data_IF_995884619241
#
_entry.id   IF_995884619241
#
_cell.length_a   1.000
_cell.length_b   1.000
_cell.length_c   1.000
_cell.angle_alpha   90.00
_cell.angle_beta   90.00
_cell.angle_gamma   90.00
#
_symmetry.space_group_name_H-M   'P 1'
#
loop_
_entity.id
_entity.type
_entity.pdbx_description
1 polymer ?
#
# COMPACT_ATOMS: atom_id res chain seq x y z
N UNK A 1 -21.56 -35.13 18.28
CA UNK A 1 -22.21 -33.71 18.71
C UNK A 1 -21.09 -32.75 18.49
N UNK A 2 -21.79 -32.29 16.97
CA UNK A 2 -20.62 -31.05 16.46
C UNK A 2 -21.16 -29.71 16.86
N UNK A 3 -19.96 -28.98 17.25
CA UNK A 3 -20.41 -27.71 17.24
C UNK A 3 -18.91 -27.17 16.35
N UNK A 4 -19.70 -26.46 14.79
CA UNK A 4 -19.18 -25.58 13.90
C UNK A 4 -19.06 -24.36 15.24
N UNK A 5 -17.83 -23.53 14.66
CA UNK A 5 -17.67 -22.20 14.91
C UNK A 5 -17.64 -21.36 13.99
N UNK A 6 -18.23 -20.50 13.86
CA UNK A 6 -18.23 -19.60 12.47
C UNK A 6 -17.01 -19.18 12.23
N UNK A 7 -17.04 -18.84 10.48
CA UNK A 7 -15.97 -18.46 9.97
C UNK A 7 -16.04 -16.97 9.53
N UNK A 8 -15.65 -15.81 10.54
CA UNK A 8 -16.08 -14.38 9.97
C UNK A 8 -16.01 -14.50 8.49
N UNK A 9 -16.53 -14.45 7.33
CA UNK A 9 -15.87 -13.83 6.10
C UNK A 9 -15.99 -12.62 5.81
N UNK A 10 -14.85 -11.59 6.37
CA UNK A 10 -14.48 -10.25 6.00
C UNK A 10 -13.88 -10.07 4.29
N UNK A 11 -13.99 -10.71 3.26
CA UNK A 11 -14.31 -10.61 1.69
C UNK A 11 -14.87 -10.60 0.39
N UNK A 12 -16.31 -9.52 1.03
CA UNK A 12 -16.98 -9.43 -0.06
C UNK A 12 -16.63 -8.59 -1.38
N UNK A 13 -16.27 -9.36 -2.51
CA UNK A 13 -16.23 -8.61 -3.90
C UNK A 13 -15.06 -7.97 -4.69
N UNK A 14 -13.72 -8.09 -4.77
CA UNK A 14 -13.69 -7.56 -6.10
C UNK A 14 -13.59 -8.36 -7.49
N UNK A 15 -14.62 -9.45 -7.68
CA UNK A 15 -14.28 -10.09 -8.67
C UNK A 15 -15.99 -9.09 -9.24
N UNK A 16 -17.01 -8.47 -9.36
CA UNK A 16 -17.50 -7.39 -9.85
C UNK A 16 -17.27 -6.51 -10.84
N UNK A 17 -16.14 -6.34 -11.37
CA UNK A 17 -15.61 -5.03 -12.01
C UNK A 17 -15.26 -5.28 -13.37
N UNK A 18 -15.75 -6.64 -14.04
CA UNK A 18 -15.72 -6.89 -15.19
C UNK A 18 -16.64 -6.92 -16.39
N UNK A 19 -18.15 -6.91 -15.46
CA UNK A 19 -19.41 -6.62 -16.67
C UNK A 19 -20.40 -6.21 -15.40
N UNK A 20 -20.71 -4.72 -15.51
CA UNK A 20 -21.02 -3.88 -15.04
C UNK A 20 -22.28 -2.96 -15.89
N UNK A 21 -23.29 -2.90 -15.67
CA UNK A 21 -24.05 -2.29 -16.59
C UNK A 21 -24.03 -0.66 -16.15
N UNK A 22 -24.51 0.56 -17.26
CA UNK A 22 -24.50 1.93 -16.98
C UNK A 22 -25.16 2.51 -16.10
N UNK A 23 -26.39 1.48 -15.58
CA UNK A 23 -27.01 2.30 -14.49
C UNK A 23 -26.51 1.63 -12.78
N UNK A 24 -25.82 0.76 -12.62
CA UNK A 24 -25.27 0.27 -11.56
C UNK A 24 -23.82 1.15 -11.26
N UNK A 25 -23.32 1.92 -12.23
CA UNK A 25 -22.12 2.44 -12.52
C UNK A 25 -22.64 4.45 -11.85
N UNK A 26 -24.16 4.38 -12.48
CA UNK A 26 -24.84 6.32 -11.79
C UNK A 26 -24.57 5.72 -10.41
N UNK A 27 -25.17 4.97 -10.12
CA UNK A 27 -25.63 4.97 -8.78
C UNK A 27 -24.65 5.10 -7.35
N UNK A 28 -23.31 4.09 -8.13
CA UNK A 28 -21.98 3.84 -7.12
C UNK A 28 -21.20 5.21 -6.90
N UNK A 29 -21.73 5.90 -8.41
CA UNK A 29 -21.05 7.21 -8.43
C UNK A 29 -21.90 8.64 -7.63
N UNK A 30 -23.48 8.32 -7.71
CA UNK A 30 -24.18 9.39 -6.58
C UNK A 30 -24.14 8.88 -5.00
N UNK A 31 -23.44 7.02 -4.60
CA UNK A 31 -23.03 6.97 -3.26
C UNK A 31 -21.58 7.20 -3.06
N UNK A 32 -21.02 7.73 -4.13
CA UNK A 32 -19.89 8.66 -4.25
C UNK A 32 -19.52 9.59 -4.02
N UNK A 33 -20.96 10.15 -4.71
CA UNK A 33 -20.99 11.90 -4.74
C UNK A 33 -21.76 11.97 -3.07
N UNK A 34 -21.80 11.50 -2.54
CA UNK A 34 -22.27 11.63 -0.68
C UNK A 34 -21.05 11.87 -0.45
N UNK A 35 -20.32 11.03 -0.82
CA UNK A 35 -18.41 11.32 -0.28
C UNK A 35 -18.15 12.16 -1.01
N UNK A 36 -18.11 12.72 -2.17
CA UNK A 36 -17.63 14.12 -2.78
C UNK A 36 -18.86 15.20 -2.19
N UNK A 37 -20.43 15.00 -0.99
CA UNK A 37 -20.78 16.05 -0.98
C UNK A 37 -20.65 16.26 0.46
N UNK A 38 -19.48 16.32 0.66
CA UNK A 38 -18.82 17.14 2.00
C UNK A 38 -17.73 18.46 1.55
N UNK A 39 -17.26 18.82 0.57
CA UNK A 39 -16.91 19.72 -0.42
C UNK A 39 -18.30 20.74 -0.88
N UNK A 40 -18.67 21.84 -0.17
CA UNK A 40 -19.63 22.95 0.02
C UNK A 40 -18.38 23.59 -0.70
N UNK A 41 -17.41 23.55 -1.34
CA UNK A 41 -16.89 24.96 -1.96
C UNK A 41 -15.80 24.03 -3.28
N UNK A 42 -15.66 24.58 -4.45
CA UNK A 42 -15.15 24.21 -5.70
C UNK A 42 -13.68 24.12 -5.18
N UNK A 43 -13.07 22.89 -5.80
CA UNK A 43 -12.04 22.38 -5.90
C UNK A 43 -10.61 23.53 -6.01
N UNK A 44 -11.26 23.84 -7.18
CA UNK A 44 -10.33 25.21 -7.49
C UNK A 44 -11.47 25.78 -7.76
N UNK A 45 -11.56 27.41 -7.49
CA UNK A 45 -12.23 28.51 -7.16
C UNK A 45 -12.13 28.84 -8.61
N UNK A 46 -13.66 29.31 -9.49
CA UNK A 46 -13.40 29.37 -11.03
C UNK A 46 -13.84 28.36 -11.72
N UNK A 47 -13.71 26.78 -11.34
CA UNK A 47 -13.62 25.72 -11.95
C UNK A 47 -14.41 24.57 -11.62
N UNK A 48 -15.45 24.07 -12.81
CA UNK A 48 -15.74 23.15 -12.56
C UNK A 48 -15.45 22.02 -11.83
N UNK A 49 -15.72 21.06 -10.81
CA UNK A 49 -14.74 20.15 -10.06
C UNK A 49 -14.80 18.75 -10.45
N UNK A 50 -15.35 18.69 -11.80
CA UNK A 50 -15.00 17.33 -12.82
C UNK A 50 -13.86 17.90 -13.58
N UNK A 51 -13.57 19.42 -13.68
CA UNK A 51 -12.39 19.27 -14.80
C UNK A 51 -11.48 19.87 -14.23
N UNK A 52 -11.72 20.15 -12.26
CA UNK A 52 -10.41 20.23 -11.38
C UNK A 52 -9.82 18.95 -11.34
N UNK A 53 -11.02 17.82 -11.29
CA UNK A 53 -10.33 16.33 -10.97
C UNK A 53 -9.70 15.90 -12.17
N UNK A 54 -10.11 16.55 -13.51
CA UNK A 54 -9.45 15.93 -14.09
C UNK A 54 -7.80 16.54 -14.37
N UNK A 55 -7.76 17.86 -14.16
CA UNK A 55 -6.35 18.41 -14.10
C UNK A 55 -5.55 17.75 -12.97
N UNK A 56 -6.14 17.97 -11.84
CA UNK A 56 -5.55 17.18 -10.69
C UNK A 56 -4.68 15.63 -11.14
N UNK A 57 -5.23 14.88 -11.89
CA UNK A 57 -6.03 13.60 -11.46
C UNK A 57 -4.49 13.16 -12.94
N UNK A 58 -4.34 14.09 -13.73
CA UNK A 58 -2.83 13.86 -14.58
C UNK A 58 -2.03 14.21 -14.26
N UNK A 59 -1.12 14.80 -12.92
CA UNK A 59 0.19 15.42 -12.12
C UNK A 59 0.12 13.80 -12.17
N UNK A 60 1.86 13.19 -11.89
CA UNK A 60 2.19 12.65 -11.28
C UNK A 60 1.76 12.43 -9.65
N UNK A 61 2.29 10.74 -9.34
CA UNK A 61 2.54 10.82 -8.41
C UNK A 61 3.05 11.28 -6.75
N UNK A 62 4.42 11.75 -7.82
CA UNK A 62 5.61 12.39 -7.54
C UNK A 62 5.42 14.47 -7.26
N UNK A 63 4.26 14.59 -7.17
CA UNK A 63 3.84 16.11 -7.13
C UNK A 63 2.59 15.70 -5.82
N UNK A 64 2.02 14.43 -5.26
CA UNK A 64 1.27 14.13 -4.89
C UNK A 64 1.54 15.29 -3.03
N UNK A 65 2.31 14.88 -2.56
CA UNK A 65 3.29 15.74 -1.45
C UNK A 65 2.94 17.41 -1.63
N UNK A 66 3.03 17.88 -2.80
CA UNK A 66 3.05 19.51 -3.21
C UNK A 66 1.60 19.54 -3.28
N UNK A 67 0.53 18.58 -3.47
CA UNK A 67 -0.87 18.96 -4.14
C UNK A 67 -1.66 18.77 -2.55
N UNK A 68 -1.00 17.75 -1.39
CA UNK A 68 -1.94 18.03 -0.02
C UNK A 68 -0.95 19.15 0.93
N UNK A 69 -0.65 20.04 -0.06
CA UNK A 69 -0.14 21.48 0.80
C UNK A 69 -0.94 22.10 0.75
N UNK A 70 -1.66 22.05 -0.54
CA UNK A 70 -2.59 23.62 -1.20
C UNK A 70 -3.50 23.96 -0.27
N UNK A 71 -4.69 22.27 0.26
CA UNK A 71 -5.92 22.74 0.74
C UNK A 71 -6.01 21.38 1.84
N UNK A 72 -6.74 21.33 2.66
CA UNK A 72 -7.48 20.28 3.55
C UNK A 72 -8.01 19.29 2.33
N UNK A 73 -9.04 20.11 1.34
CA UNK A 73 -9.87 19.43 0.10
C UNK A 73 -9.10 18.48 -0.67
N UNK A 74 -7.87 19.33 -0.83
CA UNK A 74 -6.62 18.86 -1.94
C UNK A 74 -6.30 17.35 -1.65
N UNK A 75 -5.87 17.38 -0.02
CA UNK A 75 -5.01 16.38 0.53
C UNK A 75 -5.82 15.55 0.81
N UNK A 76 -7.46 15.62 1.25
CA UNK A 76 -8.59 14.37 1.46
C UNK A 76 -8.66 14.22 0.05
N UNK A 77 -8.90 14.46 -0.88
CA UNK A 77 -9.06 13.85 -2.39
C UNK A 77 -7.93 13.01 -2.96
N UNK A 78 -6.90 13.25 -2.80
CA UNK A 78 -5.52 12.87 -3.03
C UNK A 78 -5.24 11.64 -2.43
N UNK A 79 -5.52 11.30 -1.38
CA UNK A 79 -5.43 10.30 -0.22
C UNK A 79 -6.53 9.55 -0.62
N UNK A 80 -8.08 9.76 -1.58
CA UNK A 80 -8.78 9.18 -1.17
C UNK A 80 -8.61 7.94 -2.44
N UNK A 81 -9.33 6.70 -1.89
CA UNK A 81 -9.38 5.61 -2.98
C UNK A 81 -10.37 5.64 -3.95
N UNK A 82 -11.08 6.62 -4.02
CA UNK A 82 -11.91 7.10 -5.36
C UNK A 82 -10.81 7.39 -6.49
N UNK A 83 -10.07 8.43 -5.80
CA UNK A 83 -9.18 9.54 -6.69
C UNK A 83 -8.01 8.41 -7.32
N UNK A 84 -7.79 7.40 -7.16
CA UNK A 84 -7.01 6.23 -7.24
C UNK A 84 -7.30 5.46 -8.62
N UNK A 85 -9.03 5.07 -8.19
CA UNK A 85 -9.44 4.45 -9.33
C UNK A 85 -9.68 5.18 -10.18
N UNK A 86 -10.08 6.65 -10.49
CA UNK A 86 -10.53 7.53 -11.29
C UNK A 86 -8.94 7.75 -11.82
N UNK A 87 -7.42 7.92 -11.48
CA UNK A 87 -5.91 7.60 -11.97
C UNK A 87 -6.34 6.25 -12.94
N UNK A 88 -6.63 5.31 -12.46
CA UNK A 88 -6.77 3.64 -12.72
C UNK A 88 -7.07 3.44 -14.03
N UNK A 89 -8.80 3.91 -13.95
CA UNK A 89 -9.77 3.88 -15.04
C UNK A 89 -9.48 4.67 -16.40
N UNK A 90 -9.00 5.97 -16.22
CA UNK A 90 -8.01 6.65 -17.16
C UNK A 90 -6.91 6.52 -17.73
N UNK A 91 -6.16 5.43 -17.00
CA UNK A 91 -4.90 4.94 -18.16
C UNK A 91 -3.65 6.07 -17.61
N UNK A 92 -3.46 6.59 -15.97
CA UNK A 92 -2.93 7.95 -15.68
C UNK A 92 -2.80 7.04 -14.12
N UNK A 93 -2.66 5.86 -13.74
CA UNK A 93 -2.21 5.65 -12.72
C UNK A 93 -0.75 4.71 -13.07
N UNK A 94 0.55 5.17 -12.31
CA UNK A 94 1.46 5.22 -12.61
C UNK A 94 2.30 3.93 -12.01
N UNK A 95 3.12 3.28 -12.47
CA UNK A 95 4.25 2.27 -12.06
C UNK A 95 5.33 2.56 -11.59
N UNK A 96 4.96 2.88 -10.39
CA UNK A 96 6.39 3.30 -9.22
C UNK A 96 7.25 2.10 -8.94
N UNK A 97 8.35 2.24 -9.06
CA UNK A 97 9.46 0.78 -8.70
C UNK A 97 9.55 1.18 -7.44
N UNK A 98 9.92 -0.18 -6.40
CA UNK A 98 10.44 0.08 -5.26
C UNK A 98 11.45 -0.52 -5.02
N UNK A 99 12.38 0.19 -4.14
CA UNK A 99 14.08 -0.56 -4.23
C UNK A 99 14.76 -0.34 -2.76
N UNK A 100 14.97 -1.29 -2.52
CA UNK A 100 15.86 -1.10 -0.96
C UNK A 100 17.44 -0.97 -0.99
N UNK A 101 17.84 -0.06 -0.69
CA UNK A 101 19.42 0.49 -0.31
C UNK A 101 19.52 0.94 0.79
N UNK A 102 20.44 0.17 1.77
CA UNK A 102 20.90 1.11 2.85
C UNK A 102 20.20 0.77 3.99
N UNK A 103 19.60 -0.39 4.54
CA UNK A 103 18.15 -0.54 5.46
C UNK A 103 16.95 0.88 5.03
N UNK A 104 16.84 1.12 3.95
CA UNK A 104 16.06 2.83 3.40
C UNK A 104 15.42 1.86 2.23
N UNK A 105 14.24 2.10 2.63
CA UNK A 105 12.99 1.66 1.01
C UNK A 105 12.94 2.89 0.12
N UNK A 106 12.90 3.00 -0.92
CA UNK A 106 13.13 4.16 -1.86
C UNK A 106 11.79 3.86 -2.86
N UNK A 107 10.95 4.92 -3.79
CA UNK A 107 10.41 4.52 -4.72
C UNK A 107 10.72 5.67 -5.31
N UNK A 108 11.02 5.60 -7.18
CA UNK A 108 11.17 5.72 -8.40
C UNK A 108 9.93 6.01 -9.08
N UNK A 109 9.83 7.46 -9.29
CA UNK A 109 8.55 8.07 -10.16
C UNK A 109 9.37 8.19 -11.23
N UNK A 110 9.22 7.32 -12.35
CA UNK A 110 9.72 7.36 -13.95
C UNK A 110 9.10 8.13 -14.38
N UNK A 111 7.90 9.26 -14.43
CA UNK A 111 7.66 10.27 -15.46
C UNK A 111 8.40 11.62 -14.25
N UNK A 112 8.45 11.75 -12.99
CA UNK A 112 8.79 12.87 -12.49
C UNK A 112 10.72 12.51 -12.54
N UNK A 113 10.56 11.43 -13.14
CA UNK A 113 12.45 10.83 -12.71
C UNK A 113 13.09 11.39 -11.68
N UNK A 114 12.40 10.60 -10.98
CA UNK A 114 12.53 11.50 -9.35
C UNK A 114 12.75 9.72 -8.30
N UNK A 115 13.83 10.09 -7.56
CA UNK A 115 13.67 8.86 -6.09
C UNK A 115 13.08 9.71 -5.14
N UNK A 116 12.36 8.94 -4.46
CA UNK A 116 11.27 9.27 -3.54
C UNK A 116 11.90 8.57 -2.06
N UNK A 117 12.07 9.03 -0.95
CA UNK A 117 12.59 8.05 0.28
C UNK A 117 10.85 7.39 1.09
N UNK A 118 10.72 6.51 1.11
CA UNK A 118 9.79 6.09 2.03
C UNK A 118 9.85 6.40 3.55
N UNK A 119 9.19 6.95 4.26
CA UNK A 119 8.94 7.09 5.59
C UNK A 119 9.84 5.73 6.51
N UNK A 120 10.52 6.11 7.06
CA UNK A 120 10.99 4.71 7.76
C UNK A 120 10.15 4.24 8.38
N UNK A 121 9.98 2.77 8.55
CA UNK A 121 9.08 1.60 9.21
C UNK A 121 9.29 1.78 10.62
N UNK A 122 8.83 2.10 11.68
CA UNK A 122 8.42 2.24 12.58
C UNK A 122 8.93 0.63 13.99
N UNK A 123 8.14 -0.32 12.82
CA UNK A 123 8.53 -1.73 13.63
C UNK A 123 10.62 -1.76 13.77
N UNK A 124 11.02 -0.84 12.59
CA UNK A 124 12.60 -1.15 12.68
C UNK A 124 13.13 -0.50 13.83
N UNK A 125 13.34 -1.07 14.85
CA UNK A 125 14.03 -0.44 16.09
C UNK A 125 15.93 0.19 15.31
N UNK A 126 15.92 1.48 16.22
CA UNK A 126 17.34 1.45 16.18
C UNK A 126 18.60 0.60 16.43
N UNK A 127 19.67 0.75 15.23
CA UNK A 127 20.81 -0.17 14.64
C UNK A 127 20.86 -1.71 14.76
N UNK A 128 19.15 -1.57 14.26
CA UNK A 128 19.00 -2.84 13.83
C UNK A 128 18.64 -3.05 11.80
N UNK A 129 19.36 -3.77 11.46
CA UNK A 129 19.23 -4.06 9.90
C UNK A 129 18.45 -5.46 9.62
N UNK A 130 17.78 -4.75 8.38
CA UNK A 130 16.48 -5.54 8.09
C UNK A 130 17.03 -6.16 6.99
N UNK A 131 17.29 -7.31 6.90
CA UNK A 131 17.68 -8.36 5.61
C UNK A 131 16.93 -9.74 5.46
N UNK A 132 16.85 -10.10 4.46
CA UNK A 132 16.54 -11.75 3.68
C UNK A 132 14.70 -11.70 4.01
N UNK A 133 14.37 -10.50 3.82
CA UNK A 133 12.72 -9.98 4.07
C UNK A 133 12.41 -10.48 2.27
N UNK A 134 11.17 -10.23 1.74
CA UNK A 134 10.44 -10.23 0.11
C UNK A 134 9.49 -9.17 0.37
N UNK A 135 10.18 -8.12 -0.71
CA UNK A 135 9.12 -7.26 -1.20
C UNK A 135 7.87 -8.01 -2.47
N UNK A 136 6.44 -7.86 -2.02
CA UNK A 136 5.45 -7.67 -2.90
C UNK A 136 4.96 -6.70 -2.99
N UNK A 137 4.13 -6.31 -4.49
CA UNK A 137 3.11 -5.30 -4.46
C UNK A 137 1.73 -5.92 -4.42
N UNK A 138 0.53 -5.39 -3.68
CA UNK A 138 -0.73 -6.00 -3.93
C UNK A 138 -1.48 -5.16 -3.59
N UNK A 139 -2.75 -5.32 -4.55
CA UNK A 139 -3.69 -3.82 -4.43
C UNK A 139 -2.98 -2.46 -4.49
N UNK A 140 -2.04 -2.11 -4.93
CA UNK A 140 -1.55 -0.82 -5.52
C UNK A 140 -0.69 -0.33 -3.69
N UNK A 141 -0.56 -1.37 -2.97
CA UNK A 141 0.05 -1.35 -1.84
C UNK A 141 1.36 -2.23 -2.17
N UNK A 142 2.85 -1.78 -1.25
CA UNK A 142 3.61 -2.72 -1.37
C UNK A 142 3.89 -3.62 0.09
N UNK A 143 3.79 -4.53 0.20
CA UNK A 143 4.27 -5.65 1.52
C UNK A 143 5.32 -5.88 1.61
N UNK A 144 6.25 -5.34 2.82
CA UNK A 144 7.40 -6.21 2.81
C UNK A 144 7.13 -7.02 4.20
N UNK A 145 7.71 -8.70 3.79
CA UNK A 145 7.33 -10.06 4.22
C UNK A 145 8.40 -10.55 5.02
N UNK A 146 8.59 -10.67 6.81
CA UNK A 146 9.15 -11.67 7.17
C UNK A 146 10.72 -11.22 7.35
N UNK A 147 12.02 -11.91 7.17
CA UNK A 147 13.24 -11.54 6.88
C UNK A 147 13.42 -11.77 8.32
N UNK A 148 14.95 -11.02 8.68
CA UNK A 148 16.04 -11.07 9.77
C UNK A 148 16.52 -9.90 10.67
N UNK A 149 15.95 -9.92 11.63
CA UNK A 149 16.59 -8.22 12.36
C UNK A 149 18.31 -8.82 12.64
N UNK A 150 19.46 -7.91 12.09
CA UNK A 150 20.49 -8.33 13.06
C UNK A 150 20.87 -6.86 13.52
N UNK A 151 21.64 -7.07 14.92
CA UNK A 151 21.48 -5.82 15.79
C UNK A 151 22.83 -5.41 15.07
N UNK A 152 23.43 -4.43 14.87
CA UNK A 152 24.39 -3.42 15.49
C UNK A 152 25.31 -3.94 16.23
N UNK A 153 24.55 -4.12 17.45
CA UNK A 153 24.96 -3.50 18.71
C UNK A 153 25.35 -5.36 19.04
N UNK A 154 27.44 -5.72 19.84
CA UNK A 154 27.43 -7.31 19.92
C UNK A 154 27.06 -7.70 21.46
N UNK A 155 26.68 -6.84 22.12
CA UNK A 155 24.94 -7.64 22.90
C UNK A 155 23.96 -7.79 23.13
N UNK A 156 23.61 -8.01 22.02
CA UNK A 156 21.91 -8.72 21.86
C UNK A 156 22.48 -9.58 20.52
N UNK A 157 21.34 -10.14 21.06
CA UNK A 157 20.95 -11.46 20.63
C UNK A 157 21.45 -11.20 18.57
N UNK A 158 21.75 -12.18 17.97
CA UNK A 158 22.79 -11.26 16.70
C UNK A 158 21.94 -11.40 15.64
N UNK A 159 20.83 -11.75 15.69
CA UNK A 159 19.95 -12.54 14.46
C UNK A 159 18.91 -13.09 14.88
N UNK A 160 17.50 -12.34 14.72
CA UNK A 160 15.86 -12.35 15.22
C UNK A 160 15.54 -12.72 13.58
N UNK A 161 14.51 -13.97 13.59
CA UNK A 161 14.09 -14.35 12.59
C UNK A 161 12.54 -14.06 12.64
N UNK A 162 11.75 -12.75 11.90
CA UNK A 162 10.48 -12.57 12.33
C UNK A 162 9.38 -12.93 11.37
N UNK A 163 7.94 -13.47 11.50
CA UNK A 163 7.12 -13.62 10.60
C UNK A 163 6.12 -12.32 10.15
N UNK A 164 6.92 -10.90 10.73
CA UNK A 164 5.89 -10.19 10.78
C UNK A 164 5.91 -9.79 9.23
N UNK A 165 4.74 -8.72 8.78
CA UNK A 165 4.11 -8.60 7.76
C UNK A 165 4.17 -7.13 7.68
N UNK A 166 4.16 -6.34 6.65
CA UNK A 166 3.97 -4.58 7.06
C UNK A 166 4.05 -4.19 5.62
N UNK A 167 2.81 -3.76 5.77
CA UNK A 167 2.20 -2.68 4.30
C UNK A 167 2.35 -1.25 4.18
N UNK A 168 2.99 -0.85 3.34
CA UNK A 168 2.68 0.53 3.20
C UNK A 168 1.86 0.97 1.94
N UNK A 169 1.32 2.06 2.22
CA UNK A 169 0.53 2.81 1.36
C UNK A 169 0.77 3.92 1.01
N UNK A 170 1.12 3.65 -0.70
CA UNK A 170 1.69 4.95 -1.11
C UNK A 170 1.36 5.79 -0.96
N UNK A 171 -0.49 6.38 -1.06
CA UNK A 171 -1.10 7.27 -1.28
C UNK A 171 -1.65 7.53 0.33
N UNK A 172 -1.72 7.53 1.55
CA UNK A 172 -1.65 7.74 2.50
C UNK A 172 -0.26 7.70 3.07
N UNK A 173 1.25 7.10 2.40
CA UNK A 173 2.40 7.37 3.00
C UNK A 173 2.40 6.98 4.53
N UNK A 174 1.82 5.69 4.52
CA UNK A 174 1.58 4.78 6.19
C UNK A 174 2.19 3.92 5.93
N UNK A 175 2.67 3.19 6.63
CA UNK A 175 2.78 1.81 7.46
C UNK A 175 1.98 1.27 8.38
N UNK A 176 1.69 -0.09 8.20
CA UNK A 176 0.82 -0.65 8.87
C UNK A 176 1.11 -1.99 9.12
N UNK A 177 0.97 -2.59 10.47
CA UNK A 177 1.36 -3.86 10.02
C UNK A 177 0.15 -4.62 10.04
N UNK A 178 0.23 -6.01 9.02
CA UNK A 178 -1.28 -6.68 8.81
C UNK A 178 -0.59 -8.22 9.36
N UNK A 179 -1.40 -9.04 9.27
CA UNK A 179 -1.29 -10.85 9.56
C UNK A 179 -0.15 -10.90 9.05
N UNK A 180 0.55 -11.20 10.27
CA UNK A 180 1.91 -11.90 10.09
C UNK A 180 1.69 -13.55 9.54
N UNK A 181 2.78 -13.83 8.84
CA UNK A 181 3.45 -15.27 8.36
C UNK A 181 2.93 -16.26 9.69
N UNK A 182 2.67 -17.37 9.74
CA UNK A 182 2.45 -18.49 10.45
C UNK A 182 3.99 -18.84 11.39
N UNK A 183 4.49 -19.22 10.67
CA UNK A 183 6.13 -19.39 11.08
C UNK A 183 7.04 -18.38 10.47
N UNK A 184 7.73 -17.88 11.68
CA UNK A 184 8.97 -17.04 11.35
C UNK A 184 9.87 -17.32 9.93
N UNK A 185 9.97 -16.66 9.05
CA UNK A 185 11.31 -17.09 7.84
C UNK A 185 11.93 -16.16 7.43
N UNK A 186 13.67 -16.50 7.11
CA UNK A 186 13.86 -15.56 6.16
C UNK A 186 14.83 -16.36 5.05
N UNK A 187 15.10 -15.48 3.85
CA UNK A 187 15.70 -16.01 2.38
C UNK A 187 14.75 -16.73 1.96
N UNK A 188 13.21 -16.80 1.99
CA UNK A 188 12.39 -17.64 1.13
C UNK A 188 11.98 -16.91 -0.04
N UNK A 189 10.99 -17.55 -1.40
CA UNK A 189 10.03 -17.25 -2.32
C UNK A 189 9.08 -16.92 -2.07
N UNK A 190 8.37 -15.60 -2.76
CA UNK A 190 7.48 -15.10 -2.41
C UNK A 190 6.63 -14.46 -3.98
N UNK A 191 5.90 -14.55 -4.32
CA UNK A 191 4.71 -13.93 -5.28
C UNK A 191 3.39 -13.55 -5.16
N UNK A 192 3.16 -12.81 -5.80
CA UNK A 192 1.72 -12.21 -5.91
C UNK A 192 0.42 -12.84 -6.65
N UNK A 193 0.24 -13.65 -6.88
CA UNK A 193 -1.17 -13.99 -7.82
C UNK A 193 -2.63 -13.99 -7.30
N UNK A 194 -3.40 -13.55 -8.33
CA UNK A 194 -4.62 -13.05 -7.96
C UNK A 194 -5.03 -12.50 -6.86
N UNK A 195 -4.56 -11.52 -6.53
CA UNK A 195 -4.25 -10.77 -5.21
C UNK A 195 -4.20 -11.35 -3.87
N UNK A 196 -3.37 -13.09 -4.19
CA UNK A 196 -2.85 -13.59 -2.62
C UNK A 196 -1.52 -13.25 -2.87
N UNK A 197 -0.97 -13.64 -1.82
CA UNK A 197 0.20 -13.53 -1.79
C UNK A 197 0.82 -15.04 -1.14
N UNK A 198 2.03 -15.97 -1.79
CA UNK A 198 2.23 -16.98 -1.36
C UNK A 198 3.57 -17.02 -1.32
N UNK A 199 3.92 -17.66 -0.49
CA UNK A 199 5.25 -17.56 0.25
C UNK A 199 5.93 -19.32 0.36
N UNK A 200 7.08 -18.99 0.05
CA UNK A 200 7.64 -21.00 -0.16
C UNK A 200 8.94 -20.33 0.28
N UNK A 201 9.19 -22.05 1.15
CA UNK A 201 11.03 -22.17 1.97
C UNK A 201 11.51 -21.73 2.93
N UNK A 202 12.82 -20.81 2.59
CA UNK A 202 13.51 -19.93 3.60
C UNK A 202 13.59 -20.73 4.72
N UNK A 203 14.54 -20.23 6.01
CA UNK A 203 14.84 -20.77 6.94
C UNK A 203 14.29 -20.12 8.25
N UNK A 204 13.83 -21.01 9.08
CA UNK A 204 13.41 -20.60 10.55
C UNK A 204 14.13 -21.18 11.20
N UNK A 205 15.14 -20.86 12.14
CA UNK A 205 16.32 -21.23 13.24
C UNK A 205 15.44 -21.09 14.48
N UNK A 206 14.67 -20.80 14.38
CA UNK A 206 14.36 -21.17 16.22
C UNK A 206 13.52 -22.57 16.14
N UNK A 207 14.70 -23.55 15.51
CA UNK A 207 14.65 -24.64 17.09
C UNK A 207 15.97 -25.39 16.45
N UNK A 208 17.08 -25.19 17.49
CA UNK A 208 17.62 -26.58 17.57
C UNK A 208 16.51 -27.42 18.44
N UNK A 209 16.21 -29.17 18.11
CA UNK A 209 15.55 -29.63 18.87
C UNK A 209 16.88 -30.18 19.61
#
# INVERSE_FOLDING_TARGET
MNKEKGVNNYFTNVNKFEQGDRSESVDILKSQARIMGTIEQSIIPGLPDDLALRCISKLSHGYHGKLECVSKDWRDLVRCEAYSCYKARNGWSESWLFAHSNNQLVAYDPDADRWHPLPRNEAIQDGWDHSGFACVCVSSCLLVIGGCYVSSFPREEPFVVTNVVMRFDPFKKEWKMVAGMRTPRTRFACAAVSGKVYVAGGFNLTQSS
#
